data_IF_050321996902
#
_entry.id   IF_050321996902
#
_cell.length_a   1.000
_cell.length_b   1.000
_cell.length_c   1.000
_cell.angle_alpha   90.00
_cell.angle_beta   90.00
_cell.angle_gamma   90.00
#
_symmetry.space_group_name_H-M   'P 1'
#
loop_
_entity.id
_entity.type
_entity.pdbx_description
1 polymer ?
#
# COMPACT_ATOMS: atom_id res chain seq x y z
N UNK A 1 3.68 -4.62 -26.28
CA UNK A 1 4.82 -3.16 -26.29
C UNK A 1 5.96 -3.93 -25.74
N UNK A 2 7.21 -3.78 -27.03
CA UNK A 2 8.53 -4.71 -26.61
C UNK A 2 9.32 -3.90 -25.25
N UNK A 3 10.07 -4.57 -24.58
CA UNK A 3 10.46 -4.25 -23.17
C UNK A 3 11.50 -3.06 -23.30
N UNK A 4 11.74 -3.12 -24.30
CA UNK A 4 12.57 -1.41 -24.69
C UNK A 4 11.97 0.19 -24.60
N UNK A 5 10.73 0.18 -25.49
CA UNK A 5 9.94 1.35 -25.28
C UNK A 5 9.44 1.63 -23.52
N UNK A 6 9.29 -0.09 -23.28
CA UNK A 6 9.41 0.54 -21.30
C UNK A 6 9.77 0.93 -20.62
N UNK A 7 11.07 0.83 -21.25
CA UNK A 7 12.26 1.16 -20.49
C UNK A 7 13.09 2.81 -20.74
N UNK A 8 12.61 3.13 -22.27
CA UNK A 8 13.00 4.27 -22.66
C UNK A 8 11.77 5.48 -21.86
N UNK A 9 10.20 4.92 -21.27
CA UNK A 9 9.55 5.89 -20.57
C UNK A 9 9.83 5.35 -19.07
N UNK A 10 10.60 5.02 -18.89
CA UNK A 10 11.06 4.52 -17.32
C UNK A 10 11.85 5.73 -16.63
N UNK A 11 12.88 5.50 -17.53
CA UNK A 11 13.75 6.52 -17.43
C UNK A 11 13.80 8.36 -17.36
N UNK A 12 12.70 8.82 -17.89
CA UNK A 12 11.82 9.56 -17.49
C UNK A 12 10.68 10.00 -16.26
N UNK A 13 10.33 8.90 -15.77
CA UNK A 13 10.15 8.86 -14.31
C UNK A 13 10.32 8.10 -13.47
N UNK A 14 11.85 8.66 -12.98
CA UNK A 14 12.47 8.54 -11.52
C UNK A 14 12.41 9.40 -10.90
N UNK A 15 12.33 9.22 -9.68
CA UNK A 15 12.09 10.61 -8.67
C UNK A 15 13.95 10.16 -7.51
N UNK A 16 14.35 11.04 -7.30
CA UNK A 16 15.24 11.06 -6.06
C UNK A 16 14.23 10.54 -4.74
N UNK A 17 14.81 9.58 -3.91
CA UNK A 17 14.81 9.21 -2.98
C UNK A 17 15.34 9.20 -1.84
N UNK A 18 15.58 9.89 -0.57
CA UNK A 18 16.22 10.30 0.24
C UNK A 18 17.27 8.91 0.89
N UNK A 19 18.39 8.89 1.27
CA UNK A 19 18.59 7.63 1.68
C UNK A 19 18.43 7.27 3.07
N UNK A 20 17.58 8.48 4.25
CA UNK A 20 17.71 8.20 5.55
C UNK A 20 17.03 9.31 5.98
N UNK A 21 17.02 9.18 7.47
CA UNK A 21 16.31 10.43 8.13
C UNK A 21 15.16 11.18 7.98
N UNK A 22 13.89 9.73 7.92
CA UNK A 22 12.60 10.33 7.35
C UNK A 22 11.29 10.39 8.82
N UNK A 23 10.61 11.31 8.53
CA UNK A 23 9.58 11.32 9.44
C UNK A 23 8.51 10.37 8.73
N UNK A 24 8.33 9.77 9.35
CA UNK A 24 7.14 8.59 8.89
C UNK A 24 5.15 9.14 9.24
N UNK A 25 4.96 9.22 8.00
CA UNK A 25 3.49 9.65 8.61
C UNK A 25 2.52 8.38 8.50
N UNK A 26 1.29 7.49 9.06
CA UNK A 26 1.26 6.54 9.28
C UNK A 26 -0.16 6.75 8.81
N UNK A 27 -1.02 5.89 8.23
CA UNK A 27 -1.64 5.32 7.79
C UNK A 27 -2.72 4.85 8.70
N UNK A 28 -4.15 5.64 8.76
CA UNK A 28 -5.06 5.35 9.51
C UNK A 28 -6.03 4.16 9.02
N UNK A 29 -6.02 3.73 7.60
CA UNK A 29 -6.36 2.00 7.33
C UNK A 29 -5.85 1.11 7.36
N UNK A 30 -4.18 1.41 7.44
CA UNK A 30 -2.98 0.41 7.54
C UNK A 30 -3.49 0.25 9.05
N UNK A 31 -3.01 1.12 9.91
CA UNK A 31 -3.21 1.04 11.60
C UNK A 31 -4.45 -0.03 11.45
N UNK A 32 -5.60 0.37 11.17
CA UNK A 32 -6.83 -0.65 11.62
C UNK A 32 -6.83 -1.71 11.06
N UNK A 33 -6.72 -2.06 10.02
CA UNK A 33 -7.26 -3.41 9.44
C UNK A 33 -5.15 -4.30 8.87
N UNK A 34 -4.52 -3.32 8.72
CA UNK A 34 -3.15 -3.95 8.55
C UNK A 34 -1.85 -3.93 9.54
N UNK A 35 -1.81 -3.61 10.85
CA UNK A 35 -1.10 -2.68 11.71
C UNK A 35 0.54 -4.02 11.59
N UNK A 36 0.54 -5.21 11.46
CA UNK A 36 1.28 -5.58 10.83
C UNK A 36 2.46 -5.32 10.15
N UNK A 37 1.39 -5.15 8.82
CA UNK A 37 2.66 -4.56 7.72
C UNK A 37 3.30 -3.29 8.05
N UNK A 38 2.30 -1.94 8.74
CA UNK A 38 3.02 -0.95 9.06
C UNK A 38 4.23 -1.28 10.49
N UNK A 39 4.24 -2.17 11.63
CA UNK A 39 4.85 -2.99 12.70
C UNK A 39 6.08 -3.34 11.28
N UNK A 40 6.16 -3.93 10.71
CA UNK A 40 7.37 -4.52 9.96
C UNK A 40 7.80 -3.16 9.14
N UNK A 41 7.50 -2.45 8.15
CA UNK A 41 8.24 -1.56 7.73
C UNK A 41 9.19 -0.56 8.32
N UNK A 42 8.68 -0.43 9.89
CA UNK A 42 9.33 0.38 10.34
C UNK A 42 10.02 -0.31 11.34
N UNK A 43 10.15 -1.64 11.50
CA UNK A 43 11.24 -2.45 11.64
C UNK A 43 12.58 -3.31 11.04
N UNK A 44 11.71 -2.98 9.90
CA UNK A 44 12.52 -3.58 8.44
C UNK A 44 13.67 -2.03 8.22
N UNK A 45 13.36 -0.47 8.80
CA UNK A 45 13.82 0.79 8.22
C UNK A 45 14.52 1.16 8.98
N UNK A 46 14.12 0.40 10.10
CA UNK A 46 15.05 0.59 11.74
C UNK A 46 16.29 -0.16 12.49
N UNK A 47 15.72 -1.45 11.86
CA UNK A 47 16.56 -2.66 12.29
C UNK A 47 17.13 -3.66 11.35
N UNK A 48 16.48 -3.46 10.14
CA UNK A 48 17.11 -4.34 8.87
C UNK A 48 18.40 -3.12 7.95
N UNK A 49 17.78 -2.37 8.03
CA UNK A 49 18.22 -1.36 7.15
C UNK A 49 19.74 -0.54 7.98
N UNK A 50 19.06 -0.14 9.31
CA UNK A 50 19.89 0.55 10.10
C UNK A 50 19.60 2.36 9.66
N UNK A 51 18.07 2.44 9.43
CA UNK A 51 17.81 3.80 8.80
C UNK A 51 17.01 4.61 10.17
N UNK A 52 17.41 5.92 10.01
CA UNK A 52 16.50 6.70 11.00
C UNK A 52 15.29 6.96 10.52
N UNK A 53 14.35 6.56 11.27
CA UNK A 53 13.22 6.83 11.19
C UNK A 53 12.19 7.24 12.27
N UNK A 54 11.49 8.05 12.61
CA UNK A 54 10.42 8.85 13.75
C UNK A 54 9.50 8.97 12.99
N UNK A 55 8.27 8.28 14.06
CA UNK A 55 6.89 8.69 14.29
C UNK A 55 6.62 9.06 14.84
N UNK A 56 5.89 10.29 14.81
CA UNK A 56 5.04 11.02 16.20
C UNK A 56 3.90 10.77 16.61
N UNK A 57 3.42 10.49 17.78
CA UNK A 57 2.22 9.91 18.57
C UNK A 57 1.37 10.93 18.29
N UNK A 58 1.44 12.58 17.73
CA UNK A 58 0.40 13.37 17.66
C UNK A 58 0.19 13.36 16.37
N UNK A 59 0.85 12.64 15.38
CA UNK A 59 0.28 12.21 14.21
C UNK A 59 -1.09 12.11 14.04
N UNK A 60 -2.15 12.53 13.06
CA UNK A 60 -3.54 12.63 12.97
C UNK A 60 -3.93 11.96 11.46
N UNK A 61 -4.89 11.65 11.06
CA UNK A 61 -5.33 11.23 9.70
C UNK A 61 -5.27 12.33 9.01
N UNK A 62 -5.10 12.18 7.47
CA UNK A 62 -4.49 13.44 6.56
C UNK A 62 -6.02 14.34 6.33
N UNK A 63 -7.12 13.26 6.97
CA UNK A 63 -8.59 13.74 6.11
C UNK A 63 -8.96 13.49 4.31
N UNK A 64 -7.97 12.60 4.08
CA UNK A 64 -7.99 12.18 2.49
C UNK A 64 -8.97 12.09 1.56
N UNK A 65 -9.55 11.11 2.29
CA UNK A 65 -10.87 10.12 2.31
C UNK A 65 -12.30 11.05 2.37
N UNK A 66 -12.28 11.86 3.59
CA UNK A 66 -13.63 12.87 3.18
C UNK A 66 -13.03 14.04 2.61
N UNK A 67 -12.16 14.18 2.16
CA UNK A 67 -11.76 15.35 1.31
C UNK A 67 -12.07 15.26 -0.61
N UNK A 68 -11.85 13.75 -0.41
CA UNK A 68 -12.42 13.12 -2.26
C UNK A 68 -13.52 12.56 -1.86
N UNK A 69 -14.38 12.99 -0.62
CA UNK A 69 -15.82 12.27 -0.42
C UNK A 69 -16.48 13.59 -0.72
N UNK A 70 -16.26 14.63 -0.60
CA UNK A 70 -16.75 16.53 -0.58
C UNK A 70 -17.48 16.08 0.63
N UNK A 71 -16.98 15.58 2.34
CA UNK A 71 -17.13 16.07 3.35
C UNK A 71 -16.01 17.45 3.97
N UNK A 72 -14.35 17.17 3.35
CA UNK A 72 -13.87 17.94 4.23
C UNK A 72 -13.03 18.55 3.02
N UNK A 73 -13.39 20.21 3.21
CA UNK A 73 -12.87 21.48 2.50
C UNK A 73 -11.62 21.34 1.89
N UNK A 74 -11.09 22.11 0.62
CA UNK A 74 -9.86 22.19 0.60
C UNK A 74 -8.80 22.71 0.99
N UNK A 75 -9.19 23.82 1.59
CA UNK A 75 -8.64 24.82 2.96
C UNK A 75 -8.45 24.34 4.24
N UNK A 76 -9.00 23.33 4.71
CA UNK A 76 -8.92 22.34 5.99
C UNK A 76 -7.83 21.47 5.95
N UNK A 77 -8.12 20.38 4.56
CA UNK A 77 -7.25 19.37 4.44
C UNK A 77 -5.48 20.40 4.23
N UNK A 78 -5.25 21.28 3.83
CA UNK A 78 -4.27 21.91 3.42
C UNK A 78 -3.32 22.33 4.92
N UNK A 79 -4.72 22.54 5.53
CA UNK A 79 -4.34 23.21 7.28
C UNK A 79 -3.70 21.70 7.83
N UNK A 80 -4.57 20.63 7.85
CA UNK A 80 -4.43 19.13 8.53
C UNK A 80 -2.80 18.79 7.87
N UNK A 81 -2.55 18.95 6.56
CA UNK A 81 -1.12 18.54 6.31
C UNK A 81 -0.24 19.01 6.65
N UNK A 82 -0.58 20.69 6.44
CA UNK A 82 0.63 21.55 6.79
C UNK A 82 1.07 21.20 8.30
N UNK A 83 0.08 21.05 9.10
CA UNK A 83 0.26 20.65 10.98
C UNK A 83 1.45 19.12 10.64
N UNK A 84 0.77 18.18 9.86
CA UNK A 84 2.00 17.26 9.71
C UNK A 84 3.47 17.51 9.78
N UNK A 85 3.54 18.35 8.67
CA UNK A 85 4.83 19.35 8.38
C UNK A 85 5.07 19.82 9.53
N UNK A 86 4.67 20.33 10.40
CA UNK A 86 4.52 21.14 11.53
C UNK A 86 5.84 20.21 12.66
N UNK A 87 5.08 18.85 12.44
CA UNK A 87 5.51 17.46 13.75
C UNK A 87 7.19 17.38 12.99
N UNK A 88 6.56 17.16 11.60
CA UNK A 88 8.23 16.95 10.89
C UNK A 88 9.24 18.01 11.45
N UNK A 89 8.81 19.16 11.22
CA UNK A 89 9.98 20.45 11.42
C UNK A 89 10.43 20.36 12.92
N UNK A 90 9.56 19.93 13.89
CA UNK A 90 9.81 20.57 15.47
C UNK A 90 10.72 18.88 15.54
N UNK A 91 10.79 18.07 14.74
CA UNK A 91 11.23 16.32 15.39
C UNK A 91 12.62 16.66 14.66
N UNK A 92 12.74 17.46 13.65
CA UNK A 92 14.32 18.21 13.36
C UNK A 92 14.27 17.31 11.50
N UNK A 93 13.06 16.75 11.15
CA UNK A 93 13.39 16.12 10.01
C UNK A 93 13.12 16.76 8.82
N UNK A 94 13.36 16.66 7.34
CA UNK A 94 13.20 16.86 6.33
C UNK A 94 12.34 16.20 5.37
N UNK A 95 12.87 14.91 5.22
CA UNK A 95 12.42 13.59 4.55
C UNK A 95 11.17 13.13 5.46
N UNK A 96 10.10 12.83 4.19
CA UNK A 96 8.81 12.20 4.64
C UNK A 96 8.48 10.94 3.47
N UNK A 97 8.41 10.35 4.84
CA UNK A 97 7.64 8.30 4.31
C UNK A 97 6.27 8.33 4.28
N UNK A 98 5.61 8.31 3.56
CA UNK A 98 4.27 8.50 3.60
C UNK A 98 3.46 7.20 3.54
N UNK A 99 2.99 6.56 4.35
CA UNK A 99 2.46 5.33 4.53
C UNK A 99 1.48 4.32 3.55
N UNK A 100 0.40 5.88 2.85
CA UNK A 100 -0.66 5.65 2.15
C UNK A 100 -0.49 6.10 1.27
N UNK A 101 -1.28 5.66 0.04
CA UNK A 101 -1.30 6.20 -1.48
C UNK A 101 -2.21 7.27 -1.46
N UNK A 102 -3.69 7.27 -0.47
CA UNK A 102 -4.10 8.37 -1.02
C UNK A 102 -3.29 9.83 0.04
N UNK A 103 -2.94 9.62 0.95
CA UNK A 103 -2.06 10.74 1.87
C UNK A 103 -1.08 11.17 0.93
N UNK A 104 0.00 10.27 -0.15
CA UNK A 104 1.17 10.75 -0.82
C UNK A 104 0.46 11.65 -1.68
N UNK A 105 -1.15 10.87 -2.49
CA UNK A 105 -1.35 11.66 -3.85
C UNK A 105 -1.94 13.23 -3.23
N UNK A 106 -2.36 13.24 -1.94
CA UNK A 106 -2.84 14.86 -1.29
C UNK A 106 -1.82 15.13 -0.74
N UNK A 107 -0.70 15.12 -0.32
CA UNK A 107 0.26 15.77 0.29
C UNK A 107 1.35 16.23 -1.35
N UNK A 108 1.01 15.46 -2.50
CA UNK A 108 1.63 16.09 -4.12
C UNK A 108 0.86 17.01 -4.18
N UNK A 109 -0.51 16.90 -4.38
CA UNK A 109 -1.51 17.74 -4.55
C UNK A 109 -1.49 18.74 -4.20
N UNK A 110 -1.29 19.18 -2.93
CA UNK A 110 -1.37 20.04 -2.04
C UNK A 110 0.27 20.85 -2.23
N UNK A 111 1.24 19.92 -2.11
CA UNK A 111 2.52 20.81 -2.68
C UNK A 111 2.64 21.83 -3.63
N UNK A 112 1.96 21.41 -5.28
CA UNK A 112 1.94 21.08 -6.54
C UNK A 112 0.92 22.51 -6.40
N UNK A 113 -0.13 22.83 -5.75
CA UNK A 113 -1.25 23.67 -5.41
C UNK A 113 -0.65 24.82 -5.05
N UNK A 114 0.75 24.70 -3.93
CA UNK A 114 1.79 25.70 -2.90
C UNK A 114 2.23 26.17 -3.96
N UNK A 115 3.11 25.52 -5.09
CA UNK A 115 3.98 25.91 -5.76
C UNK A 115 3.30 27.06 -7.00
N UNK A 116 1.90 26.29 -7.99
CA UNK A 116 1.26 27.14 -8.31
C UNK A 116 0.70 28.67 -8.13
N UNK A 117 0.11 28.57 -6.77
CA UNK A 117 -0.66 29.12 -5.99
C UNK A 117 0.05 29.64 -4.54
N UNK A 118 0.91 30.57 -4.83
CA UNK A 118 1.81 30.88 -3.15
C UNK A 118 1.04 31.88 -2.27
N UNK A 119 -0.56 31.85 -3.13
CA UNK A 119 -1.32 32.34 -1.61
C UNK A 119 -2.54 31.69 -0.61
N UNK A 120 -2.27 30.33 -1.37
CA UNK A 120 -2.53 29.50 -0.71
C UNK A 120 -1.87 28.89 0.35
N UNK A 121 -0.72 28.70 0.26
CA UNK A 121 0.72 27.92 0.92
C UNK A 121 0.41 29.70 2.30
N UNK A 122 0.45 31.20 2.02
CA UNK A 122 0.72 31.46 2.91
C UNK A 122 -0.73 31.83 3.87
N UNK A 123 -1.93 31.46 3.41
CA UNK A 123 -3.37 31.18 3.63
C UNK A 123 -3.31 30.20 4.62
N UNK A 124 -3.01 29.11 3.99
CA UNK A 124 -2.15 28.21 4.93
C UNK A 124 -1.52 28.02 6.12
N UNK A 125 -0.40 28.77 5.98
CA UNK A 125 0.24 29.34 7.22
C UNK A 125 -0.53 29.88 8.56
N UNK A 126 -0.95 30.60 7.76
CA UNK A 126 -1.89 31.77 8.95
C UNK A 126 -2.39 30.73 9.75
N UNK A 127 -3.53 29.53 8.92
CA UNK A 127 -4.39 29.16 9.20
C UNK A 127 -3.99 28.18 10.67
N UNK A 128 -2.79 27.27 10.07
CA UNK A 128 -2.28 26.35 11.13
C UNK A 128 -1.92 27.01 11.91
N UNK A 129 -0.98 28.60 12.05
CA UNK A 129 -0.55 29.43 13.24
C UNK A 129 -1.92 29.48 14.12
N UNK A 130 -2.76 30.05 13.40
CA UNK A 130 -4.47 30.94 14.05
C UNK A 130 -4.58 29.29 14.87
N UNK A 131 -5.05 28.21 14.31
CA UNK A 131 -5.34 26.71 15.30
C UNK A 131 -4.72 26.42 15.96
N UNK A 132 -2.52 26.30 16.03
CA UNK A 132 -2.10 25.52 17.22
C UNK A 132 -0.83 26.44 17.00
N UNK A 133 -0.44 27.78 17.09
CA UNK A 133 0.52 28.29 17.05
C UNK A 133 1.92 27.53 16.31
N UNK A 134 1.48 26.63 15.39
CA UNK A 134 2.49 25.64 14.82
C UNK A 134 3.04 26.29 13.28
N UNK A 135 4.61 26.34 12.85
CA UNK A 135 5.18 26.82 11.52
C UNK A 135 5.56 25.22 11.25
N UNK A 136 5.43 25.22 9.57
CA UNK A 136 5.73 23.83 9.09
C UNK A 136 6.79 24.32 8.40
N UNK A 137 7.91 23.53 7.31
CA UNK A 137 7.92 23.93 6.09
C UNK A 137 7.86 22.75 5.25
N UNK A 138 8.01 22.88 3.91
CA UNK A 138 7.68 22.44 2.84
C UNK A 138 8.91 20.69 3.04
N UNK A 139 8.70 19.70 2.22
CA UNK A 139 9.26 18.51 3.02
C UNK A 139 10.58 19.12 1.55
N UNK A 140 11.66 18.33 2.29
CA UNK A 140 12.76 18.54 1.29
C UNK A 140 12.51 17.02 0.07
N UNK A 141 12.25 16.33 0.52
CA UNK A 141 12.31 15.09 -0.17
C UNK A 141 10.76 14.14 0.31
N UNK A 142 10.18 13.60 -0.64
CA UNK A 142 8.89 13.15 -0.42
C UNK A 142 8.77 11.90 -1.21
N UNK A 143 8.68 10.85 -0.34
CA UNK A 143 8.39 9.22 -0.81
C UNK A 143 7.35 8.45 -0.37
N UNK A 144 6.29 7.69 -1.38
CA UNK A 144 5.77 6.86 -0.20
C UNK A 144 6.48 5.31 -0.26
N UNK A 145 6.13 5.08 1.01
CA UNK A 145 6.93 3.74 1.75
C UNK A 145 7.17 2.80 0.44
N UNK A 146 6.31 2.29 -0.44
CA UNK A 146 6.43 1.41 -1.51
C UNK A 146 7.83 1.76 -2.27
N UNK A 147 7.99 3.24 -2.62
CA UNK A 147 9.07 3.40 -3.04
C UNK A 147 10.38 3.40 -2.28
N UNK A 148 10.63 3.13 -0.97
CA UNK A 148 11.54 3.31 -0.28
C UNK A 148 11.82 1.31 -0.19
N UNK A 149 10.99 0.58 0.01
CA UNK A 149 10.98 -1.00 -0.07
C UNK A 149 11.44 -0.83 -1.68
N UNK A 150 10.91 -0.49 -3.16
CA UNK A 150 11.69 -0.80 -4.49
C UNK A 150 12.98 -0.10 -4.46
N UNK A 151 13.61 0.90 -3.79
CA UNK A 151 15.03 1.31 -3.65
C UNK A 151 15.77 0.41 -3.16
N UNK A 152 15.46 -0.22 -2.16
CA UNK A 152 16.55 -1.80 -1.18
C UNK A 152 15.77 -3.29 -1.57
N UNK A 153 14.69 -2.94 -2.88
CA UNK A 153 14.59 -4.01 -3.34
C UNK A 153 15.63 -4.99 -3.84
N UNK A 154 16.90 -4.67 -4.38
CA UNK A 154 18.05 -5.63 -4.52
C UNK A 154 18.78 -6.60 -2.99
N UNK A 155 18.87 -5.42 -2.00
CA UNK A 155 19.41 -5.76 -0.31
C UNK A 155 18.26 -6.77 -0.04
N UNK A 156 16.71 -6.66 -0.78
CA UNK A 156 16.30 -7.36 0.32
C UNK A 156 16.40 -8.62 -0.76
N UNK A 157 16.39 -8.99 -1.78
CA UNK A 157 16.69 -9.96 -2.67
C UNK A 157 18.07 -10.81 -2.34
N UNK A 158 18.94 -9.92 -1.93
CA UNK A 158 19.80 -10.76 -0.97
C UNK A 158 20.48 -11.23 0.10
N UNK A 159 19.15 -11.18 1.14
CA UNK A 159 18.80 -11.50 2.30
C UNK A 159 17.30 -12.33 2.11
N UNK A 160 16.87 -12.47 1.40
CA UNK A 160 16.08 -12.96 1.04
C UNK A 160 16.13 -14.65 1.74
N UNK A 161 15.25 -15.17 1.88
CA UNK A 161 15.11 -16.44 2.35
C UNK A 161 14.21 -17.54 1.59
N UNK A 162 13.33 -16.77 0.92
CA UNK A 162 12.49 -17.52 0.27
C UNK A 162 12.41 -16.88 -1.30
N UNK A 163 11.17 -17.07 -2.28
CA UNK A 163 11.89 -16.28 -3.84
C UNK A 163 10.03 -16.36 -4.34
N UNK A 164 9.54 -15.84 -4.74
CA UNK A 164 8.23 -16.02 -5.20
C UNK A 164 7.89 -16.98 -6.68
N UNK A 165 8.40 -18.08 -5.86
CA UNK A 165 8.38 -19.58 -7.06
C UNK A 165 7.36 -20.32 -6.37
N UNK A 166 7.14 -21.52 -7.01
CA UNK A 166 5.86 -22.40 -6.61
C UNK A 166 7.07 -23.26 -5.99
N UNK A 167 6.76 -23.37 -4.83
CA UNK A 167 8.27 -24.44 -4.58
C UNK A 167 8.53 -26.30 -5.15
N UNK A 168 6.91 -26.52 -5.91
CA UNK A 168 7.28 -27.66 -6.19
C UNK A 168 7.54 -27.82 -7.61
N UNK A 169 6.74 -26.86 -8.36
CA UNK A 169 7.33 -27.00 -9.81
C UNK A 169 8.63 -26.05 -10.37
N UNK A 170 9.44 -25.45 -9.45
CA UNK A 170 10.34 -24.30 -9.65
C UNK A 170 10.08 -22.34 -10.42
N UNK A 171 8.90 -23.04 -10.90
CA UNK A 171 7.88 -22.01 -11.85
C UNK A 171 7.91 -20.61 -10.58
N UNK A 172 7.79 -19.48 -11.34
CA UNK A 172 7.68 -17.94 -11.26
C UNK A 172 6.15 -18.58 -10.21
N UNK A 173 5.39 -17.31 -9.78
CA UNK A 173 4.26 -17.32 -9.21
C UNK A 173 3.79 -16.15 -10.07
N UNK A 174 2.51 -16.07 -10.47
CA UNK A 174 1.65 -15.21 -11.36
C UNK A 174 1.57 -14.02 -10.48
N UNK A 175 1.84 -13.11 -10.71
CA UNK A 175 1.30 -11.70 -9.27
C UNK A 175 0.77 -10.74 -10.26
N UNK A 176 -0.22 -10.57 -10.17
CA UNK A 176 -0.91 -9.53 -10.64
C UNK A 176 -0.48 -8.17 -9.31
N UNK A 177 -0.13 -7.09 -9.54
CA UNK A 177 -0.07 -5.69 -9.17
C UNK A 177 -1.16 -5.07 -9.38
N UNK A 178 -1.22 -4.48 -7.84
CA UNK A 178 -2.25 -2.83 -7.86
C UNK A 178 -1.71 -1.87 -7.12
N UNK A 179 -1.69 -1.01 -8.01
CA UNK A 179 -1.29 0.21 -8.45
C UNK A 179 -2.24 1.27 -8.36
N UNK A 180 -2.27 1.96 -6.94
CA UNK A 180 -3.39 2.44 -6.23
C UNK A 180 -3.31 3.70 -6.77
N UNK A 181 -4.69 4.24 -6.89
CA UNK A 181 -4.61 5.91 -8.59
C UNK A 181 -4.42 6.63 -7.94
N UNK A 182 -4.36 7.11 -6.48
CA UNK A 182 -2.99 8.58 -6.05
C UNK A 182 -1.76 8.24 -6.18
N UNK A 183 -1.39 7.84 -6.52
CA UNK A 183 0.03 7.32 -6.28
C UNK A 183 0.76 7.56 -7.63
N UNK A 184 0.22 7.37 -8.99
CA UNK A 184 1.20 7.99 -10.45
C UNK A 184 -0.07 8.52 -11.48
N UNK A 185 -1.51 8.35 -11.25
CA UNK A 185 -2.64 9.03 -11.94
C UNK A 185 -2.44 9.98 -12.08
N UNK A 186 -2.94 10.64 -10.65
CA UNK A 186 -2.91 12.00 -10.48
C UNK A 186 -1.58 12.81 -10.85
N UNK A 187 -0.26 12.51 -10.44
CA UNK A 187 0.79 13.17 -10.35
C UNK A 187 2.07 12.14 -11.14
N UNK A 188 1.90 11.66 -12.53
CA UNK A 188 2.38 10.71 -12.94
C UNK A 188 4.10 11.23 -12.49
N UNK A 189 5.08 12.36 -12.50
CA UNK A 189 6.26 12.71 -12.08
C UNK A 189 6.68 12.24 -10.51
N UNK A 190 5.56 12.06 -9.80
CA UNK A 190 5.72 11.64 -8.23
C UNK A 190 5.82 10.10 -8.06
N UNK A 191 5.50 9.15 -8.80
CA UNK A 191 5.51 7.56 -8.89
C UNK A 191 6.56 7.06 -9.99
N UNK A 192 6.89 6.17 -9.62
CA UNK A 192 8.46 5.18 -10.57
C UNK A 192 7.66 4.81 -11.54
N UNK A 193 8.10 4.92 -12.26
CA UNK A 193 7.49 4.56 -13.97
C UNK A 193 6.31 4.82 -14.63
N UNK A 194 5.94 6.14 -13.46
CA UNK A 194 4.54 6.91 -14.14
C UNK A 194 3.46 6.58 -13.95
N UNK A 195 2.34 7.04 -14.99
CA UNK A 195 1.01 6.66 -14.57
C UNK A 195 0.62 5.26 -15.96
N UNK A 196 1.32 5.05 -16.60
CA UNK A 196 0.76 4.10 -17.32
C UNK A 196 1.72 2.67 -17.06
N UNK A 197 2.44 2.40 -16.47
CA UNK A 197 3.69 1.50 -16.81
C UNK A 197 4.61 2.10 -15.19
N UNK A 198 3.53 2.10 -14.02
CA UNK A 198 4.14 2.21 -12.61
C UNK A 198 4.96 1.07 -12.78
N UNK A 199 6.05 0.98 -12.11
CA UNK A 199 6.98 -0.19 -11.68
C UNK A 199 7.58 -0.24 -10.69
N UNK A 200 6.99 0.05 -9.64
CA UNK A 200 7.02 0.37 -8.14
C UNK A 200 6.76 -1.22 -7.61
N UNK A 201 5.84 -2.06 -8.10
CA UNK A 201 5.05 -3.30 -7.65
C UNK A 201 6.17 -4.34 -8.63
N UNK A 202 5.72 -4.32 -9.72
CA UNK A 202 6.40 -4.99 -10.91
C UNK A 202 7.94 -5.26 -10.54
N UNK A 203 8.35 -4.32 -10.56
CA UNK A 203 9.99 -4.45 -10.06
C UNK A 203 10.42 -5.14 -8.55
N UNK A 204 9.23 -4.79 -7.73
CA UNK A 204 9.51 -5.91 -6.86
C UNK A 204 9.50 -7.37 -6.90
N UNK A 205 8.58 -7.50 -7.61
CA UNK A 205 7.80 -8.91 -7.88
C UNK A 205 8.86 -9.68 -8.66
N UNK A 206 9.68 -8.86 -10.04
CA UNK A 206 10.80 -9.85 -10.52
C UNK A 206 11.80 -10.18 -10.05
N UNK A 207 12.43 -8.95 -8.97
CA UNK A 207 13.20 -8.91 -8.38
C UNK A 207 13.51 -10.12 -7.37
N UNK A 208 12.33 -10.27 -7.00
CA UNK A 208 11.86 -11.34 -5.75
C UNK A 208 11.57 -12.61 -6.42
N UNK A 209 11.75 -13.33 -7.70
CA UNK A 209 11.55 -13.61 -8.86
C UNK A 209 10.10 -14.23 -9.23
N UNK A 210 9.50 -13.24 -9.47
CA UNK A 210 7.79 -13.70 -9.47
C UNK A 210 7.91 -13.22 -11.22
N UNK A 211 6.23 -13.66 -11.24
CA UNK A 211 6.04 -12.95 -12.76
C UNK A 211 5.17 -12.11 -12.76
N UNK A 212 5.11 -11.13 -13.35
CA UNK A 212 4.12 -9.82 -13.48
C UNK A 212 3.09 -10.19 -14.19
N UNK A 213 1.45 -10.53 -13.76
CA UNK A 213 0.53 -10.33 -14.67
C UNK A 213 0.40 -9.15 -15.48
N UNK A 214 0.23 -9.70 -16.83
CA UNK A 214 -0.11 -8.03 -17.17
C UNK A 214 -1.92 -8.51 -17.68
N UNK A 215 -3.05 -7.67 -17.76
CA UNK A 215 -4.64 -8.08 -18.03
C UNK A 215 -5.16 -6.79 -17.92
N UNK A 216 -6.76 -6.96 -18.86
CA UNK A 216 -7.34 -5.80 -19.68
C UNK A 216 -7.52 -4.94 -18.46
N UNK A 217 -8.06 -5.20 -17.04
CA UNK A 217 -8.07 -3.99 -15.98
C UNK A 217 -7.15 -3.80 -15.05
N UNK A 218 -5.82 -3.46 -15.85
CA UNK A 218 -4.85 -3.84 -14.66
C UNK A 218 -5.00 -2.34 -14.05
N UNK A 219 -5.35 -1.46 -15.19
CA UNK A 219 -5.42 -0.06 -14.61
C UNK A 219 -6.25 0.62 -13.68
N UNK A 220 -7.36 -0.23 -13.65
CA UNK A 220 -8.73 0.04 -13.46
C UNK A 220 -8.95 0.02 -11.33
N UNK A 221 -9.63 0.80 -11.15
CA UNK A 221 -10.13 1.14 -9.73
C UNK A 221 -10.58 -0.24 -8.53
N UNK A 222 -9.92 0.03 -7.46
CA UNK A 222 -10.26 -1.11 -7.06
C UNK A 222 -11.88 -1.23 -6.29
N UNK A 223 -12.47 0.09 -6.54
CA UNK A 223 -13.30 0.01 -6.53
C UNK A 223 -13.80 0.65 -4.80
N UNK A 224 -13.04 1.14 -4.43
CA UNK A 224 -12.70 2.01 -2.87
C UNK A 224 -13.89 3.04 -3.25
N UNK A 225 -13.91 4.05 -4.40
CA UNK A 225 -14.62 4.77 -4.67
C UNK A 225 -15.24 6.16 -3.37
N UNK A 226 -14.13 7.06 -2.97
CA UNK A 226 -14.65 7.32 -1.29
C UNK A 226 -15.80 8.14 -1.26
N UNK A 227 -16.59 8.72 -1.99
CA UNK A 227 -17.81 9.26 -2.13
C UNK A 227 -19.20 7.94 -2.40
N UNK A 228 -18.77 7.16 -3.13
CA UNK A 228 -19.66 5.75 -3.16
C UNK A 228 -19.68 5.26 -2.00
N UNK A 229 -18.57 5.07 -1.62
CA UNK A 229 -18.44 3.93 0.07
C UNK A 229 -18.42 4.82 1.44
N UNK A 230 -17.77 5.89 1.45
CA UNK A 230 -17.91 6.64 2.90
C UNK A 230 -19.16 7.39 3.02
N UNK A 231 -20.28 8.07 2.08
CA UNK A 231 -21.47 8.75 2.07
C UNK A 231 -22.51 7.73 1.54
N UNK A 232 -22.05 6.54 1.10
CA UNK A 232 -23.04 5.29 0.41
C UNK A 232 -23.83 5.80 -0.44
N UNK A 233 -22.95 6.84 -1.33
CA UNK A 233 -23.94 7.35 -2.56
C UNK A 233 -24.34 6.13 -3.46
N UNK A 234 -23.15 5.17 -3.72
CA UNK A 234 -23.81 3.78 -4.44
C UNK A 234 -22.67 2.79 -3.93
N UNK A 235 -23.07 2.22 -2.61
CA UNK A 235 -22.33 0.92 -3.17
C UNK A 235 -21.70 -0.28 -3.35
N UNK A 236 -23.04 -0.28 -4.76
CA UNK A 236 -22.83 -1.24 -5.42
C UNK A 236 -21.31 -1.14 -6.61
N UNK A 237 -21.80 0.38 -6.80
CA UNK A 237 -20.31 0.64 -7.44
C UNK A 237 -18.87 0.19 -6.83
N UNK A 238 -18.81 0.44 -5.86
CA UNK A 238 -17.34 -0.65 -4.99
C UNK A 238 -17.05 -1.58 -5.47
N UNK A 239 -18.26 -2.45 -5.16
CA UNK A 239 -18.62 -4.01 -5.35
C UNK A 239 -18.08 -3.96 -6.98
N UNK A 240 -18.89 -3.52 -8.15
CA UNK A 240 -18.91 -3.72 -9.21
C UNK A 240 -17.18 -3.76 -9.94
N UNK A 241 -16.73 -2.54 -9.78
CA UNK A 241 -15.69 -2.16 -9.73
C UNK A 241 -14.83 -3.17 -9.54
N UNK A 242 -14.34 -3.63 -8.53
CA UNK A 242 -13.82 -4.95 -8.09
C UNK A 242 -13.91 -6.27 -9.26
N UNK A 243 -15.69 -6.69 -8.71
CA UNK A 243 -16.25 -7.94 -9.51
C UNK A 243 -15.12 -7.53 -11.20
N UNK A 244 -15.45 -6.10 -11.91
CA UNK A 244 -14.91 -6.20 -12.89
C UNK A 244 -13.55 -7.01 -13.13
N UNK A 245 -12.81 -6.28 -11.72
CA UNK A 245 -11.50 -6.46 -12.09
C UNK A 245 -10.98 -8.08 -11.60
N UNK A 246 -11.28 -8.58 -10.96
CA UNK A 246 -11.38 -10.00 -10.58
C UNK A 246 -11.74 -10.93 -11.86
N UNK A 247 -12.85 -10.46 -12.15
CA UNK A 247 -13.13 -10.85 -13.62
C UNK A 247 -12.01 -11.07 -14.66
N UNK A 248 -11.96 -10.16 -15.21
CA UNK A 248 -10.62 -9.84 -16.17
C UNK A 248 -9.47 -10.60 -15.46
N UNK A 249 -8.81 -10.73 -14.74
CA UNK A 249 -7.90 -11.20 -13.92
C UNK A 249 -7.66 -12.76 -14.09
N UNK A 250 -8.85 -13.15 -13.92
CA UNK A 250 -9.06 -14.72 -13.68
C UNK A 250 -8.34 -15.77 -15.18
N UNK A 251 -8.97 -15.49 -16.19
CA UNK A 251 -8.39 -15.70 -16.96
C UNK A 251 -6.37 -16.22 -17.10
N UNK A 252 -6.09 -15.64 -16.30
CA UNK A 252 -4.69 -15.43 -16.61
C UNK A 252 -3.47 -16.15 -15.14
N UNK A 253 -4.99 -16.72 -14.48
CA UNK A 253 -4.77 -17.65 -12.93
C UNK A 253 -3.95 -16.75 -11.87
N UNK A 254 -3.67 -15.54 -11.29
CA UNK A 254 -3.26 -15.08 -10.60
C UNK A 254 -2.76 -15.95 -9.48
N UNK A 255 -1.83 -16.27 -8.34
CA UNK A 255 -1.82 -17.01 -7.11
C UNK A 255 -1.58 -15.95 -6.46
N UNK A 256 -1.41 -14.31 -6.28
CA UNK A 256 -2.17 -13.68 -5.37
C UNK A 256 -2.05 -12.25 -6.16
N UNK A 257 -2.65 -11.12 -5.41
CA UNK A 257 -2.50 -9.66 -5.61
C UNK A 257 -1.60 -8.52 -4.85
N UNK A 258 -0.62 -7.86 -5.56
CA UNK A 258 0.00 -7.46 -4.98
C UNK A 258 -0.16 -5.77 -4.81
N UNK A 259 -0.72 -4.99 -3.60
CA UNK A 259 -1.15 -3.74 -3.13
C UNK A 259 -0.22 -2.91 -2.46
N UNK A 260 -0.24 -1.55 -3.45
CA UNK A 260 0.62 -0.72 -2.68
C UNK A 260 -0.40 0.19 -1.53
N UNK A 261 -1.87 0.29 -1.69
CA UNK A 261 -2.37 1.33 -0.81
C UNK A 261 -3.12 0.38 -0.14
N UNK A 262 -3.03 0.92 1.27
CA UNK A 262 -3.99 -0.32 2.01
C UNK A 262 -5.24 0.06 2.01
N UNK A 263 -5.98 0.93 1.49
CA UNK A 263 -7.66 1.39 0.99
C UNK A 263 -7.82 0.36 -0.11
N UNK A 264 -7.32 0.48 -0.84
CA UNK A 264 -7.02 -0.98 -1.55
C UNK A 264 -6.96 -2.28 -1.88
N UNK A 265 -5.69 -2.71 -0.36
CA UNK A 265 -5.88 -3.81 -0.15
C UNK A 265 -7.10 -4.54 0.58
N UNK A 266 -7.77 -3.57 1.93
CA UNK A 266 -8.93 -3.96 2.11
C UNK A 266 -10.11 -3.56 1.49
N UNK A 267 -10.11 -3.75 0.26
CA UNK A 267 -11.46 -3.85 -0.27
C UNK A 267 -10.98 -4.69 -1.35
N UNK A 268 -10.28 -5.48 -1.87
CA UNK A 268 -9.77 -6.81 -2.69
C UNK A 268 -10.11 -7.58 -2.21
N UNK A 269 -9.30 -7.05 -1.19
CA UNK A 269 -9.41 -8.61 0.19
C UNK A 269 -10.67 -9.27 0.66
N UNK A 270 -11.57 -8.02 1.39
CA UNK A 270 -13.16 -7.86 1.71
C UNK A 270 -14.20 -8.24 0.86
N UNK A 271 -13.89 -7.74 -0.73
CA UNK A 271 -15.24 -7.87 -1.40
C UNK A 271 -14.93 -9.64 -1.83
N UNK A 272 -14.01 -9.81 -1.74
CA UNK A 272 -14.01 -11.63 -2.36
C UNK A 272 -14.82 -12.21 -1.24
N UNK A 273 -14.93 -11.95 -0.20
CA UNK A 273 -15.97 -12.33 0.64
C UNK A 273 -17.86 -12.64 0.48
N UNK A 274 -17.93 -11.30 0.21
CA UNK A 274 -19.13 -10.60 -0.46
C UNK A 274 -19.56 -11.04 -1.57
N UNK A 275 -18.66 -11.29 -2.56
CA UNK A 275 -19.07 -11.95 -3.84
C UNK A 275 -18.85 -13.36 -3.97
N UNK A 276 -18.40 -14.14 -2.52
CA UNK A 276 -18.33 -15.74 -2.39
C UNK A 276 -20.07 -15.61 -1.88
N UNK A 277 -20.10 -15.31 -0.98
CA UNK A 277 -21.60 -15.04 -0.04
C UNK A 277 -22.86 -14.76 -1.48
N UNK A 278 -22.92 -13.57 -1.92
CA UNK A 278 -23.94 -13.16 -2.65
C UNK A 278 -24.40 -14.11 -3.31
N UNK A 279 -22.70 -14.52 -5.07
CA UNK A 279 -23.11 -15.24 -5.97
C UNK A 279 -22.50 -16.51 -6.23
N UNK A 280 -22.14 -17.07 -4.98
CA UNK A 280 -21.19 -18.14 -5.14
C UNK A 280 -19.55 -18.10 -5.46
N UNK A 281 -19.36 -17.02 -6.13
CA UNK A 281 -18.27 -16.53 -7.39
C UNK A 281 -16.92 -16.83 -6.53
N UNK A 282 -16.16 -17.16 -6.96
CA UNK A 282 -14.91 -17.45 -6.91
C UNK A 282 -13.65 -17.56 -7.65
N UNK A 283 -12.33 -16.61 -7.89
CA UNK A 283 -11.60 -15.99 -8.67
C UNK A 283 -10.13 -16.87 -9.15
N UNK A 284 -9.90 -17.38 -7.67
CA UNK A 284 -8.65 -18.34 -7.78
C UNK A 284 -8.87 -19.35 -8.23
N UNK A 285 -7.56 -20.32 -8.58
CA UNK A 285 -7.95 -21.44 -8.95
C UNK A 285 -8.41 -22.80 -7.77
N UNK A 286 -9.12 -23.54 -8.28
CA UNK A 286 -9.34 -24.76 -7.24
C UNK A 286 -10.40 -24.18 -6.19
N UNK A 287 -11.05 -23.49 -6.58
CA UNK A 287 -12.27 -23.01 -5.71
C UNK A 287 -12.21 -22.19 -4.48
N UNK A 288 -10.55 -21.41 -4.43
CA UNK A 288 -10.37 -20.61 -3.84
C UNK A 288 -10.36 -19.40 -3.87
N UNK A 289 -10.07 -18.22 -2.88
CA UNK A 289 -10.57 -16.68 -3.48
C UNK A 289 -8.81 -15.79 -3.46
N UNK A 290 -8.42 -15.22 -4.41
CA UNK A 290 -6.70 -15.16 -4.62
C UNK A 290 -6.51 -14.10 -3.16
N UNK A 291 -5.50 -13.97 -2.59
CA UNK A 291 -4.49 -13.46 -1.26
C UNK A 291 -4.46 -12.79 -2.14
N UNK A 292 -4.56 -11.35 -1.45
CA UNK A 292 -4.45 -10.39 -1.71
C UNK A 292 -3.13 -9.49 -0.45
N UNK A 293 -1.85 -9.10 -0.95
CA UNK A 293 -0.89 -8.85 0.14
C UNK A 293 -0.51 -7.28 -0.01
N UNK A 294 -0.27 -6.72 1.16
CA UNK A 294 0.77 -5.40 0.72
C UNK A 294 2.22 -5.60 0.66
N UNK A 295 2.70 -4.85 -0.03
CA UNK A 295 4.56 -5.12 0.02
C UNK A 295 5.16 -5.20 1.13
N UNK A 296 4.79 -4.86 1.99
CA UNK A 296 5.41 -4.12 3.28
C UNK A 296 5.19 -6.28 3.62
N UNK A 297 4.36 -7.01 3.45
CA UNK A 297 3.65 -8.36 3.70
C UNK A 297 4.55 -9.20 3.03
N UNK A 298 4.94 -8.75 2.10
CA UNK A 298 5.93 -9.56 0.54
C UNK A 298 6.96 -9.33 1.22
N UNK A 299 7.22 -8.35 1.38
CA UNK A 299 9.15 -8.26 2.09
C UNK A 299 9.08 -8.89 2.68
N UNK A 300 8.38 -8.81 3.85
CA UNK A 300 9.36 -9.69 4.87
C UNK A 300 8.33 -11.15 4.90
N UNK A 301 7.35 -11.72 4.15
CA UNK A 301 7.43 -12.74 3.54
C UNK A 301 8.82 -13.36 2.81
N UNK A 302 9.36 -12.92 2.01
CA UNK A 302 10.59 -12.94 0.99
C UNK A 302 11.57 -12.97 1.94
N UNK A 303 11.71 -12.13 3.08
CA UNK A 303 12.76 -12.13 4.23
C UNK A 303 12.57 -13.32 5.54
N UNK A 304 11.65 -13.85 5.01
CA UNK A 304 11.72 -14.91 5.66
C UNK A 304 10.91 -14.80 7.57
N UNK A 305 10.49 -13.73 7.72
CA UNK A 305 9.44 -13.46 8.61
C UNK A 305 8.31 -14.08 8.77
N UNK A 306 8.07 -14.59 10.21
CA UNK A 306 7.03 -15.25 10.74
C UNK A 306 5.13 -14.52 9.39
N UNK A 307 4.72 -15.33 9.25
CA UNK A 307 3.51 -14.55 8.40
C UNK A 307 2.50 -13.86 9.81
N UNK A 308 2.36 -14.82 10.70
CA UNK A 308 1.53 -13.92 11.93
C UNK A 308 2.04 -12.45 12.83
N UNK A 309 3.22 -12.80 12.24
CA UNK A 309 4.06 -11.76 12.66
C UNK A 309 3.75 -10.05 12.19
N UNK A 310 3.31 -10.59 10.62
CA UNK A 310 3.34 -9.82 9.45
C UNK A 310 1.72 -9.60 9.87
N UNK A 311 0.74 -10.27 10.22
CA UNK A 311 -0.35 -9.37 10.50
C UNK A 311 -1.43 -10.53 9.67
N UNK A 312 -1.21 -11.34 8.29
CA UNK A 312 -1.80 -12.00 7.42
C UNK A 312 -3.08 -12.77 8.21
N UNK A 313 -2.83 -13.41 9.56
CA UNK A 313 -4.13 -13.72 10.00
C UNK A 313 -5.60 -12.70 9.90
N UNK A 314 -5.03 -11.36 9.92
CA UNK A 314 -6.46 -10.36 10.02
C UNK A 314 -7.09 -10.18 8.90
N UNK A 315 -6.35 -10.51 7.41
CA UNK A 315 -7.05 -10.91 6.14
C UNK A 315 -8.07 -11.76 5.74
N UNK A 316 -8.96 -10.77 4.99
CA UNK A 316 -10.54 -11.79 4.91
C UNK A 316 -9.81 -13.45 4.11
N UNK A 317 -9.43 -13.16 3.11
CA UNK A 317 -8.51 -14.09 2.23
C UNK A 317 -7.51 -14.68 2.98
N UNK A 318 -7.70 -15.90 3.40
CA UNK A 318 -6.61 -16.53 4.09
C UNK A 318 -5.20 -16.71 3.09
N UNK A 319 -4.25 -16.75 3.40
CA UNK A 319 -2.91 -16.64 2.54
C UNK A 319 -2.39 -18.23 2.62
N UNK A 320 -2.99 -19.06 3.84
CA UNK A 320 -1.80 -20.42 3.73
C UNK A 320 -1.71 -21.29 2.39
N UNK A 321 -2.46 -21.27 1.71
CA UNK A 321 -2.48 -22.10 0.25
C UNK A 321 -0.92 -21.42 0.03
N UNK A 322 -0.66 -20.14 -0.66
CA UNK A 322 -0.13 -19.44 -1.04
C UNK A 322 1.86 -19.50 -0.07
N UNK A 323 1.76 -19.45 0.95
CA UNK A 323 2.22 -19.34 2.10
C UNK A 323 2.79 -20.92 1.45
N UNK A 324 2.07 -21.84 1.81
CA UNK A 324 2.12 -23.43 1.01
C UNK A 324 3.12 -23.67 -0.77
N UNK A 325 2.40 -22.63 -1.15
CA UNK A 325 2.85 -22.99 -2.25
C UNK A 325 4.49 -22.23 -2.52
N UNK A 326 4.64 -20.93 -2.16
CA UNK A 326 5.71 -20.36 -1.58
C UNK A 326 6.95 -21.38 -1.17
N UNK A 327 6.57 -22.11 -0.38
CA UNK A 327 7.56 -23.03 0.89
C UNK A 327 7.85 -22.58 2.02
N UNK A 328 6.92 -21.52 2.26
CA UNK A 328 7.18 -20.51 3.76
C UNK A 328 6.88 -21.45 4.52
N UNK A 329 7.41 -22.09 5.48
CA UNK A 329 7.54 -22.70 6.91
C UNK A 329 6.67 -21.76 8.01
N UNK A 330 5.67 -21.91 8.31
CA UNK A 330 4.36 -21.19 9.93
C UNK A 330 3.98 -22.46 10.28
N UNK A 331 3.61 -22.01 11.82
CA UNK A 331 2.94 -23.22 12.45
C UNK A 331 1.40 -22.37 12.44
N UNK A 332 0.41 -23.30 11.93
CA UNK A 332 -0.49 -22.98 11.89
C UNK A 332 -1.61 -22.58 13.35
N UNK A 333 -0.59 -23.48 14.49
CA UNK A 333 -1.26 -23.25 15.91
C UNK A 333 -0.90 -21.75 16.80
N UNK A 334 0.55 -20.94 15.78
CA UNK A 334 0.16 -19.61 16.45
C UNK A 334 -0.60 -18.62 15.77
N UNK A 335 -1.61 -18.72 14.40
CA UNK A 335 -2.25 -17.90 13.87
C UNK A 335 -3.01 -16.84 14.45
N UNK A 336 -3.58 -17.42 15.76
CA UNK A 336 -4.76 -16.44 16.47
C UNK A 336 -3.70 -16.31 17.96
N UNK A 337 -2.29 -16.73 18.39
CA UNK A 337 -1.54 -16.48 19.65
C UNK A 337 -0.83 -15.26 19.52
N UNK A 338 -1.61 -14.83 20.63
CA UNK A 338 -0.87 -13.19 21.37
C UNK A 338 0.90 -13.57 21.30
N UNK A 339 1.73 -12.85 21.23
CA UNK A 339 3.12 -13.03 21.64
C UNK A 339 3.31 -13.63 23.31
N UNK A 340 2.61 -13.41 23.95
CA UNK A 340 2.81 -13.80 25.39
C UNK A 340 1.66 -14.96 25.46
N UNK A 341 1.52 -15.84 23.98
CA UNK A 341 0.66 -17.13 24.11
C UNK A 341 -0.58 -17.28 24.39
N UNK A 342 -1.43 -16.11 24.88
CA UNK A 342 -2.65 -16.12 24.95
C UNK A 342 -3.71 -16.08 23.78
N UNK A 343 -4.83 -17.06 23.38
CA UNK A 343 -5.66 -17.47 22.26
C UNK A 343 -6.21 -16.17 22.20
N UNK A 344 -6.42 -15.57 21.04
CA UNK A 344 -7.23 -14.76 20.97
C UNK A 344 -8.80 -15.44 19.75
N UNK A 345 -9.56 -14.32 19.83
CA UNK A 345 -11.02 -14.82 19.30
C UNK A 345 -10.41 -15.03 17.89
N UNK A 346 -11.11 -16.93 17.17
CA UNK A 346 -11.06 -16.90 15.84
C UNK A 346 -11.94 -16.71 15.02
N UNK A 347 -12.10 -16.05 14.04
CA UNK A 347 -12.89 -15.14 13.27
C UNK A 347 -13.57 -16.62 12.90
N UNK A 348 -14.96 -16.42 12.49
CA UNK A 348 -15.57 -17.22 11.94
C UNK A 348 -15.74 -16.79 10.42
N UNK A 349 -16.07 -17.56 9.35
CA UNK A 349 -16.38 -17.47 7.79
C UNK A 349 -15.47 -16.79 7.12
N UNK A 350 -14.54 -17.37 7.56
CA UNK A 350 -13.17 -17.30 6.27
C UNK A 350 -12.56 -17.92 5.29
N UNK A 351 -12.30 -17.22 4.74
CA UNK A 351 -12.14 -18.28 2.81
C UNK A 351 -10.95 -18.31 2.75
N UNK A 352 -10.61 -19.91 2.20
CA UNK A 352 -9.62 -20.52 2.34
C UNK A 352 -8.93 -20.95 3.37
N UNK A 353 -9.57 -20.87 4.57
CA UNK A 353 -9.12 -21.23 5.97
C UNK A 353 -8.90 -22.75 5.73
#
# INVERSE_FOLDING_TARGET
>A
MKTEGKKRIWTDYQKEIADDHFFYVRSCIRQSFFPGSEQFFLHFMRNVLGKDVFENPSHTTCTGIGYHGDVVLLSTIMTVVARHFALMKEAGYKNIAISCVTSFGIYTEIIETWKHFPEELEKTREYLYKATGREFDVPENMAHSSDIIYKFRNEIAEKAKYRIINKQTGEPLNVVEHIGCHYSKMFPKYGIGGAEFPNVLGGMIETWGGNVVDYPERRHCCGFGFRQYLIQANRGYSLSNTVKKFESMKPFKPDFVLTNCPGCNMFMDKWQYTMKKMEGTVYGENGESIPVLTYEELAGLVMGYNPWDLGLQYHMVQSEPLLRKMGIEFDPENKYKTKDGRQMSVPENLINA
#
